data_IF_367001799198
#
_entry.id   IF_367001799198
#
_cell.length_a   1.000
_cell.length_b   1.000
_cell.length_c   1.000
_cell.angle_alpha   90.00
_cell.angle_beta   90.00
_cell.angle_gamma   90.00
#
_symmetry.space_group_name_H-M   'P 1'
#
loop_
_entity.id
_entity.type
_entity.pdbx_description
1 polymer ?
#
# COMPACT_ATOMS: atom_id res chain seq x y z
N UNK A 1 -0.42 -55.58 3.30
CA UNK A 1 0.13 -54.18 2.74
C UNK A 1 -1.16 -53.47 2.68
N UNK A 2 -1.39 -52.26 3.93
CA UNK A 2 -2.39 -51.48 3.56
C UNK A 2 -1.76 -50.00 3.93
N UNK A 3 -1.19 -49.19 3.18
CA UNK A 3 -1.02 -47.59 3.57
C UNK A 3 -1.47 -46.82 4.09
N UNK A 4 -0.72 -46.20 4.99
CA UNK A 4 -1.69 -45.44 6.15
C UNK A 4 -1.47 -43.64 5.12
N UNK A 5 -2.71 -43.44 4.92
CA UNK A 5 -2.37 -42.04 4.52
C UNK A 5 -2.22 -40.70 6.08
N UNK A 6 -1.40 -39.33 5.29
CA UNK A 6 -1.34 -38.82 6.17
C UNK A 6 -2.59 -37.98 6.67
N UNK A 7 -2.72 -37.54 7.70
CA UNK A 7 -4.05 -36.50 8.34
C UNK A 7 -3.58 -35.20 8.12
N UNK A 8 -4.10 -33.96 7.16
CA UNK A 8 -4.33 -32.93 6.69
C UNK A 8 -4.56 -32.43 8.58
N UNK A 9 -3.43 -31.49 9.08
CA UNK A 9 -4.36 -30.25 10.15
C UNK A 9 -4.95 -28.91 9.85
N UNK A 10 -6.22 -28.70 10.55
CA UNK A 10 -6.60 -27.70 9.70
C UNK A 10 -6.61 -26.58 10.82
N UNK A 11 -5.88 -25.38 10.39
CA UNK A 11 -6.16 -24.27 11.06
C UNK A 11 -7.15 -23.22 11.21
N UNK A 12 -7.53 -22.32 12.46
CA UNK A 12 -8.80 -21.57 12.49
C UNK A 12 -9.02 -20.42 11.50
N UNK A 13 -10.11 -20.26 11.19
CA UNK A 13 -9.98 -18.89 9.95
C UNK A 13 -9.88 -18.10 10.53
N UNK A 14 -9.87 -16.28 9.70
CA UNK A 14 -9.89 -15.40 10.44
C UNK A 14 -10.99 -14.69 10.81
N UNK A 15 -12.32 -15.70 10.67
CA UNK A 15 -13.56 -15.02 11.20
C UNK A 15 -13.71 -15.42 13.13
N UNK A 16 -12.59 -16.46 13.37
CA UNK A 16 -12.42 -16.78 14.64
C UNK A 16 -11.64 -16.14 15.38
N UNK A 17 -10.94 -15.70 14.75
CA UNK A 17 -9.94 -14.67 15.67
C UNK A 17 -10.07 -13.19 15.35
N UNK A 18 -11.16 -12.58 14.99
CA UNK A 18 -11.72 -11.51 15.16
C UNK A 18 -13.08 -11.36 16.36
N UNK A 19 -13.65 -11.90 15.66
CA UNK A 19 -14.82 -12.37 16.56
C UNK A 19 -15.71 -13.37 17.57
N UNK A 20 -13.92 -13.28 18.94
CA UNK A 20 -14.30 -13.74 19.68
C UNK A 20 -14.05 -13.14 21.16
N UNK A 21 -15.01 -12.95 21.41
CA UNK A 21 -15.04 -12.00 22.81
C UNK A 21 -14.20 -12.75 23.92
N UNK A 22 -13.19 -11.86 24.39
CA UNK A 22 -12.05 -12.96 25.35
C UNK A 22 -13.21 -12.77 27.16
N UNK A 23 -13.68 -14.21 26.98
CA UNK A 23 -13.85 -14.61 28.26
C UNK A 23 -13.73 -16.38 28.25
N UNK A 24 -12.18 -17.00 29.03
CA UNK A 24 -12.02 -18.27 28.97
C UNK A 24 -12.80 -19.03 29.26
N UNK A 25 -11.96 -20.56 28.88
CA UNK A 25 -11.31 -20.99 27.98
C UNK A 25 -11.68 -22.49 27.25
N UNK A 26 -10.65 -23.77 27.09
CA UNK A 26 -10.61 -24.33 25.46
C UNK A 26 -11.30 -25.14 26.02
N UNK A 27 -12.61 -25.33 24.47
CA UNK A 27 -12.85 -27.30 24.15
C UNK A 27 -12.34 -27.09 22.38
N UNK A 28 -11.02 -27.88 22.09
CA UNK A 28 -11.43 -28.86 21.21
C UNK A 28 -11.41 -28.45 19.46
N UNK A 29 -10.78 -28.16 18.85
CA UNK A 29 -11.13 -28.57 17.38
C UNK A 29 -11.23 -30.05 16.91
N UNK A 30 -10.84 -29.96 15.78
CA UNK A 30 -10.88 -29.52 14.54
C UNK A 30 -12.04 -30.18 13.52
N UNK A 31 -12.05 -28.94 12.41
CA UNK A 31 -12.89 -29.19 11.18
C UNK A 31 -12.12 -30.35 9.76
N UNK A 32 -12.68 -30.65 8.77
CA UNK A 32 -12.32 -29.92 7.80
C UNK A 32 -13.39 -29.72 6.65
N UNK A 33 -13.43 -29.32 5.61
CA UNK A 33 -12.20 -28.22 5.04
C UNK A 33 -13.54 -27.53 3.49
N UNK A 34 -12.93 -26.73 3.01
CA UNK A 34 -13.36 -25.77 1.85
C UNK A 34 -13.64 -25.94 0.44
N UNK A 35 -14.76 -25.51 -0.42
CA UNK A 35 -14.47 -25.83 -1.93
C UNK A 35 -14.23 -24.51 -2.09
N UNK A 36 -13.35 -23.99 -3.49
CA UNK A 36 -13.16 -22.95 -3.96
C UNK A 36 -15.02 -23.00 -5.00
N UNK A 37 -15.20 -21.44 -4.85
CA UNK A 37 -16.06 -20.97 -5.95
C UNK A 37 -15.84 -20.78 -7.50
N UNK A 38 -16.70 -21.42 -8.59
CA UNK A 38 -16.55 -20.42 -9.53
C UNK A 38 -17.33 -19.31 -9.69
N UNK A 39 -16.94 -18.35 -10.79
CA UNK A 39 -17.68 -17.32 -11.11
C UNK A 39 -19.02 -17.34 -11.81
N UNK A 40 -20.31 -16.96 -11.92
CA UNK A 40 -21.04 -17.09 -12.24
C UNK A 40 -22.21 -15.71 -12.02
N UNK A 41 -21.99 -14.93 -12.91
CA UNK A 41 -23.39 -13.78 -13.20
C UNK A 41 -24.33 -13.30 -12.06
N UNK A 42 -24.23 -11.87 -12.38
CA UNK A 42 -25.20 -11.22 -11.97
C UNK A 42 -26.43 -11.17 -12.78
N UNK A 43 -27.91 -11.22 -12.79
CA UNK A 43 -28.99 -10.08 -13.46
C UNK A 43 -29.48 -9.39 -11.98
N UNK A 44 -30.02 -8.45 -12.86
CA UNK A 44 -30.35 -7.17 -12.71
C UNK A 44 -31.85 -7.43 -11.94
N UNK A 45 -32.58 -6.46 -11.45
CA UNK A 45 -34.00 -6.30 -11.44
C UNK A 45 -34.17 -4.58 -10.99
N UNK A 46 -34.53 -3.64 -11.91
CA UNK A 46 -35.20 -2.37 -11.62
C UNK A 46 -35.89 -2.08 -10.82
N UNK A 47 -36.25 -1.17 -9.82
CA UNK A 47 -36.59 0.09 -10.28
C UNK A 47 -38.49 0.32 -9.38
N UNK A 48 -38.71 1.59 -9.47
CA UNK A 48 -38.56 2.54 -8.59
C UNK A 48 -39.48 3.04 -7.96
N UNK A 49 -39.44 3.64 -6.46
CA UNK A 49 -40.92 4.83 -6.04
C UNK A 49 -40.17 6.05 -5.51
N UNK A 50 -40.59 7.03 -6.19
CA UNK A 50 -39.88 8.70 -5.48
C UNK A 50 -40.81 9.28 -4.81
N UNK A 51 -40.39 10.41 -4.44
CA UNK A 51 -40.78 11.56 -4.30
C UNK A 51 -40.07 12.74 -3.45
N UNK A 52 -39.99 13.88 -3.51
CA UNK A 52 -39.59 14.87 -2.81
C UNK A 52 -38.55 16.06 -2.59
N UNK A 53 -38.23 16.41 -3.70
CA UNK A 53 -37.76 18.25 -3.30
C UNK A 53 -36.93 18.94 -2.22
N UNK A 54 -35.68 18.84 -2.53
CA UNK A 54 -34.90 20.13 -2.04
C UNK A 54 -33.49 20.57 -2.43
N UNK A 55 -33.10 21.37 -3.31
CA UNK A 55 -31.56 21.88 -3.64
C UNK A 55 -31.16 21.66 -2.52
N UNK A 56 -29.94 20.45 -1.93
CA UNK A 56 -29.28 20.66 -0.75
C UNK A 56 -27.70 21.15 -1.68
N UNK A 57 -27.12 22.08 -0.24
CA UNK A 57 -25.83 22.77 -1.21
C UNK A 57 -25.12 21.70 -1.44
N UNK A 58 -23.95 22.11 -2.39
CA UNK A 58 -23.24 22.11 -2.96
C UNK A 58 -22.25 21.65 -2.32
N UNK A 59 -22.50 19.90 -2.12
CA UNK A 59 -20.65 19.79 -0.96
C UNK A 59 -19.47 20.41 -1.94
N UNK A 60 -19.14 21.46 -1.13
CA UNK A 60 -17.26 21.90 -1.20
C UNK A 60 -16.61 20.78 -1.62
N UNK A 61 -16.13 20.77 -3.21
CA UNK A 61 -15.17 20.03 -3.59
C UNK A 61 -14.22 19.00 -3.04
N UNK A 62 -13.96 18.08 -2.72
CA UNK A 62 -13.23 17.38 -1.60
C UNK A 62 -12.16 17.95 -2.60
N UNK A 63 -11.26 18.02 -1.75
CA UNK A 63 -10.14 18.63 -2.20
C UNK A 63 -9.37 17.61 -3.30
N UNK A 64 -9.08 18.20 -4.86
CA UNK A 64 -8.65 17.31 -5.60
C UNK A 64 -7.27 16.69 -5.05
N UNK A 65 -7.55 15.10 -5.31
CA UNK A 65 -6.46 14.06 -4.82
C UNK A 65 -5.02 14.51 -5.61
N UNK A 66 -4.35 15.43 -5.76
CA UNK A 66 -2.93 15.55 -6.35
C UNK A 66 -1.90 14.60 -5.99
N UNK A 67 -1.35 13.81 -6.83
CA UNK A 67 0.13 13.46 -6.92
C UNK A 67 0.27 12.16 -6.62
N UNK A 68 -0.69 11.42 -6.98
CA UNK A 68 -0.59 9.92 -7.09
C UNK A 68 -0.13 9.43 -8.38
N UNK A 69 1.21 10.22 -9.04
CA UNK A 69 1.76 9.23 -9.92
C UNK A 69 1.33 7.95 -10.10
N UNK A 70 0.99 7.31 -11.18
CA UNK A 70 1.27 5.34 -11.53
C UNK A 70 2.54 5.68 -11.99
N UNK A 71 3.52 4.34 -11.59
CA UNK A 71 4.35 4.10 -11.76
C UNK A 71 4.42 2.41 -12.02
N UNK A 72 4.69 1.64 -13.06
CA UNK A 72 4.12 0.08 -13.41
C UNK A 72 5.74 -0.39 -13.44
N UNK A 73 6.36 -0.24 -12.65
CA UNK A 73 7.86 -0.32 -12.01
C UNK A 73 8.35 -0.27 -10.64
N UNK A 74 9.01 -1.37 -9.93
CA UNK A 74 9.64 -0.86 -8.33
C UNK A 74 10.70 -1.43 -8.40
N UNK A 75 11.36 -0.47 -7.19
CA UNK A 75 12.69 -1.42 -7.02
C UNK A 75 12.26 -1.35 -5.17
N UNK A 76 13.10 -2.10 -4.65
CA UNK A 76 13.01 -2.15 -2.67
C UNK A 76 14.68 -1.47 -2.55
N UNK A 77 14.52 -0.85 -1.60
CA UNK A 77 15.89 -0.47 -1.42
C UNK A 77 15.82 -0.78 0.36
N UNK A 78 16.58 -0.78 0.86
CA UNK A 78 17.35 -0.94 2.00
C UNK A 78 18.04 0.51 2.38
N UNK A 79 17.72 1.00 3.56
CA UNK A 79 18.00 2.41 4.43
C UNK A 79 18.11 1.66 5.92
N UNK A 80 19.01 2.45 6.42
CA UNK A 80 19.37 2.51 7.65
C UNK A 80 18.14 3.31 8.51
N UNK A 81 18.38 2.82 10.08
CA UNK A 81 17.40 3.71 10.72
C UNK A 81 17.54 5.44 10.96
N UNK A 82 18.77 5.90 10.49
CA UNK A 82 19.48 7.14 10.82
C UNK A 82 19.19 7.67 9.03
N UNK A 83 19.40 7.10 8.32
CA UNK A 83 19.01 7.75 7.03
C UNK A 83 17.30 7.57 6.52
N UNK A 84 16.24 6.80 7.39
CA UNK A 84 14.93 6.31 7.03
C UNK A 84 14.24 8.14 7.90
N UNK A 85 15.00 8.36 9.05
CA UNK A 85 14.77 9.21 10.06
C UNK A 85 15.16 10.73 9.52
N UNK A 86 16.13 10.90 8.69
CA UNK A 86 16.63 12.01 8.03
C UNK A 86 15.76 12.16 6.82
N UNK A 87 15.20 11.49 6.02
CA UNK A 87 13.89 11.54 5.38
C UNK A 87 13.09 12.22 6.09
N UNK A 88 12.47 11.29 6.73
CA UNK A 88 11.20 12.11 7.39
C UNK A 88 11.50 13.28 7.68
N UNK A 89 12.36 13.83 8.68
CA UNK A 89 12.78 14.84 8.56
C UNK A 89 12.29 16.18 7.49
N UNK A 90 13.00 15.79 6.51
CA UNK A 90 13.19 16.49 4.92
C UNK A 90 11.83 16.99 4.53
N UNK A 91 11.30 15.56 4.99
CA UNK A 91 9.72 15.55 4.61
C UNK A 91 9.08 16.62 5.32
N UNK A 92 8.77 16.78 6.43
CA UNK A 92 8.14 17.52 7.31
C UNK A 92 9.02 19.26 7.41
N UNK A 93 10.37 19.69 7.14
CA UNK A 93 11.09 20.72 7.01
C UNK A 93 9.90 21.11 5.16
N UNK A 94 10.06 20.44 3.82
CA UNK A 94 9.41 20.72 2.61
C UNK A 94 8.33 21.35 3.17
N UNK A 95 6.96 20.58 4.24
CA UNK A 95 6.12 20.89 4.38
C UNK A 95 5.73 22.10 5.10
N UNK A 96 6.88 22.09 5.92
CA UNK A 96 6.81 23.46 7.08
C UNK A 96 6.87 24.35 6.24
N UNK A 97 8.08 24.26 5.32
CA UNK A 97 9.20 25.46 4.87
C UNK A 97 8.59 26.38 3.62
N UNK A 98 8.08 25.69 2.47
CA UNK A 98 7.90 24.82 1.56
C UNK A 98 6.03 25.10 0.82
N UNK A 99 5.58 24.89 2.25
CA UNK A 99 4.05 24.21 1.66
C UNK A 99 3.84 22.65 0.55
N UNK A 100 5.17 22.01 0.34
CA UNK A 100 4.91 20.99 -0.38
C UNK A 100 4.61 19.84 0.17
N UNK A 101 3.52 18.99 -0.01
CA UNK A 101 3.01 17.42 0.33
C UNK A 101 3.88 16.91 -0.57
N UNK A 102 5.08 16.07 0.16
CA UNK A 102 5.62 14.93 -0.68
C UNK A 102 5.05 13.77 0.19
N UNK A 103 5.42 12.48 -0.69
CA UNK A 103 5.37 10.85 0.06
C UNK A 103 7.25 10.65 0.06
N UNK A 104 7.49 9.61 0.52
CA UNK A 104 8.53 8.99 0.36
C UNK A 104 9.32 8.96 -0.98
N UNK A 105 8.30 8.10 -1.37
CA UNK A 105 8.58 7.76 -2.67
C UNK A 105 8.62 8.69 -3.88
N UNK A 106 7.87 9.82 -3.54
CA UNK A 106 8.06 11.02 -4.65
C UNK A 106 9.74 11.81 -3.70
N UNK A 107 9.77 11.99 -2.73
CA UNK A 107 10.98 12.24 -2.99
C UNK A 107 12.07 11.14 -3.18
N UNK A 108 12.35 10.37 -3.12
CA UNK A 108 13.57 9.37 -3.61
C UNK A 108 13.31 9.13 -4.88
N UNK A 109 12.27 9.43 -5.98
CA UNK A 109 12.05 9.33 -7.40
C UNK A 109 12.68 11.08 -8.21
N UNK A 110 12.43 11.96 -6.97
CA UNK A 110 12.77 13.26 -7.47
C UNK A 110 14.41 13.16 -7.29
N UNK A 111 14.63 12.40 -6.16
CA UNK A 111 16.06 12.89 -5.72
C UNK A 111 16.78 11.90 -7.15
N UNK A 112 16.67 10.85 -7.67
CA UNK A 112 16.86 9.90 -8.32
C UNK A 112 16.69 10.59 -9.68
N UNK A 113 15.75 11.65 -10.24
CA UNK A 113 15.59 12.16 -11.33
C UNK A 113 16.95 13.00 -11.34
N UNK A 114 16.85 13.75 -10.29
CA UNK A 114 18.29 15.15 -10.15
C UNK A 114 19.45 14.52 -10.45
N UNK A 115 19.81 13.19 -10.01
CA UNK A 115 20.86 12.30 -9.86
C UNK A 115 21.09 12.02 -11.57
N UNK A 116 20.10 11.69 -12.20
CA UNK A 116 20.34 11.12 -13.49
C UNK A 116 20.46 11.88 -14.80
N UNK A 117 19.67 13.42 -14.24
CA UNK A 117 20.14 14.65 -15.38
C UNK A 117 21.59 15.07 -15.08
N UNK A 118 22.23 15.14 -13.91
CA UNK A 118 23.59 15.54 -13.41
C UNK A 118 24.53 14.67 -14.51
N UNK A 119 23.96 13.09 -14.00
CA UNK A 119 25.16 12.19 -14.78
C UNK A 119 24.80 12.24 -16.24
N UNK A 120 23.73 12.77 -17.23
CA UNK A 120 23.69 12.75 -18.38
C UNK A 120 24.58 14.44 -18.96
N UNK A 121 24.33 15.27 -18.08
CA UNK A 121 24.37 16.76 -18.58
C UNK A 121 26.34 16.69 -18.20
N UNK A 122 27.07 16.09 -17.26
CA UNK A 122 28.41 15.98 -17.07
C UNK A 122 29.28 14.65 -17.17
N UNK A 123 28.55 13.48 -17.37
CA UNK A 123 28.99 12.24 -17.78
C UNK A 123 29.79 12.08 -16.37
N UNK A 124 31.15 12.05 -16.34
CA UNK A 124 32.47 11.57 -15.99
C UNK A 124 32.58 12.33 -14.63
N UNK A 125 32.14 13.41 -14.79
CA UNK A 125 32.32 14.39 -13.51
C UNK A 125 31.28 14.95 -12.87
N UNK A 126 29.90 13.57 -13.21
CA UNK A 126 29.08 14.12 -12.17
C UNK A 126 28.89 13.77 -10.73
N UNK A 127 28.38 13.90 -9.80
CA UNK A 127 28.23 13.42 -8.71
C UNK A 127 27.89 12.04 -7.75
N UNK A 128 27.45 11.63 -9.44
CA UNK A 128 26.82 10.20 -9.04
C UNK A 128 28.28 9.36 -9.67
N UNK A 129 29.19 9.63 -10.64
CA UNK A 129 30.29 8.71 -10.61
C UNK A 129 31.42 8.88 -9.08
N UNK A 130 31.66 10.29 -8.89
CA UNK A 130 32.55 10.42 -8.00
C UNK A 130 32.30 9.90 -6.60
N UNK A 131 31.00 9.49 -6.23
CA UNK A 131 30.36 9.13 -5.60
C UNK A 131 30.55 7.43 -5.08
N UNK A 132 30.40 6.79 -6.45
CA UNK A 132 30.57 5.62 -6.45
C UNK A 132 31.94 4.98 -6.70
N UNK A 133 32.71 6.00 -7.25
CA UNK A 133 34.31 5.93 -7.71
C UNK A 133 35.01 5.72 -6.01
N UNK A 134 34.49 6.67 -5.10
CA UNK A 134 35.37 6.66 -3.83
C UNK A 134 34.98 5.89 -2.96
N UNK A 135 34.36 4.66 -2.80
CA UNK A 135 33.75 3.76 -2.11
C UNK A 135 34.98 2.29 -2.47
#
# INVERSE_FOLDING_TARGET
>A
MASQRPRRVTLPGAAELFFRPTSAPPAAAPEPAPAAPEPVARPESGEPSGRGRGPAPKPRAAPQPSGRQRHDEKITVYISAAELLALEQARLTLRAEHGLSADRGRIVREAVAVLLSDFEEHGEASMLVQRLGDN
#
